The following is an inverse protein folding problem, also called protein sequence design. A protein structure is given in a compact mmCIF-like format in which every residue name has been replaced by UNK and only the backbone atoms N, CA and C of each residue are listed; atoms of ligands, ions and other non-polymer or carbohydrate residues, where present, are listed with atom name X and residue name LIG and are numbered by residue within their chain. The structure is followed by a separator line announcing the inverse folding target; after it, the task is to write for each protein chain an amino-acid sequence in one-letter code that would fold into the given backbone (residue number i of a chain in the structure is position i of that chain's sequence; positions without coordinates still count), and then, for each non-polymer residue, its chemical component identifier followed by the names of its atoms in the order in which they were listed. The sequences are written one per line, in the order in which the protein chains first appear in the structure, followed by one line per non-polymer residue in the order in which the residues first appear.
data_IF_889315234798
#
_entry.id   IF_889315234798
#
_cell.length_a   1.000
_cell.length_b   1.000
_cell.length_c   1.000
_cell.angle_alpha   90.00
_cell.angle_beta   90.00
_cell.angle_gamma   90.00
#
_symmetry.space_group_name_H-M   'P 1'
#
loop_
_entity.id
_entity.type
_entity.pdbx_description
1 polymer ?
#
# COMPACT_ATOMS: atom_id res chain seq x y z
N UNK A 1 19.54 -30.47 -17.70
CA UNK A 1 18.11 -31.08 -18.61
C UNK A 1 17.43 -29.91 -17.64
N UNK A 2 17.40 -28.33 -18.00
CA UNK A 2 17.57 -28.28 -19.60
C UNK A 2 16.44 -28.30 -20.47
N UNK A 3 15.15 -27.71 -20.11
CA UNK A 3 14.38 -26.74 -21.58
C UNK A 3 12.94 -26.20 -20.94
N UNK A 4 13.37 -24.53 -20.46
CA UNK A 4 12.49 -23.93 -20.62
C UNK A 4 12.18 -23.36 -22.06
N UNK A 5 10.90 -23.75 -22.51
CA UNK A 5 10.28 -23.37 -23.37
C UNK A 5 8.98 -22.80 -23.79
N UNK A 6 8.87 -20.99 -24.44
CA UNK A 6 8.13 -20.35 -23.88
C UNK A 6 7.33 -19.95 -25.36
N UNK A 7 5.91 -19.81 -25.41
CA UNK A 7 4.97 -19.53 -26.53
C UNK A 7 3.47 -18.73 -26.29
N UNK A 8 3.27 -18.40 -25.97
CA UNK A 8 3.09 -16.40 -26.58
C UNK A 8 2.03 -15.86 -25.93
N UNK A 9 2.02 -14.63 -25.49
CA UNK A 9 0.79 -13.39 -24.93
C UNK A 9 1.20 -12.12 -26.12
N UNK A 10 -0.06 -11.73 -26.34
CA UNK A 10 -0.01 -10.65 -26.87
C UNK A 10 -0.50 -9.43 -25.95
N UNK A 11 0.92 -8.66 -25.32
CA UNK A 11 0.76 -7.27 -25.06
C UNK A 11 1.99 -6.59 -24.97
N UNK A 12 2.18 -5.91 -26.07
CA UNK A 12 3.96 -5.34 -26.13
C UNK A 12 4.07 -4.14 -25.41
N UNK A 13 4.48 -4.56 -24.34
CA UNK A 13 5.09 -3.16 -23.91
C UNK A 13 5.86 -2.36 -24.72
N UNK A 14 5.44 -0.45 -24.75
CA UNK A 14 5.93 0.34 -25.31
C UNK A 14 7.75 0.29 -24.45
N UNK A 15 8.39 0.04 -25.03
CA UNK A 15 9.54 -0.39 -24.22
C UNK A 15 10.35 -1.18 -23.15
N UNK A 16 11.31 -2.12 -23.38
CA UNK A 16 11.70 -3.16 -22.91
C UNK A 16 12.30 -2.57 -21.60
N UNK A 17 13.09 -1.52 -21.92
CA UNK A 17 13.78 -1.26 -20.61
C UNK A 17 13.57 0.44 -20.66
N UNK A 18 12.69 1.10 -19.78
CA UNK A 18 12.66 2.45 -19.63
C UNK A 18 13.80 2.78 -18.36
N UNK A 19 14.97 4.01 -18.67
CA UNK A 19 15.91 4.18 -17.72
C UNK A 19 15.84 4.38 -16.18
N UNK A 20 16.30 2.83 -15.69
CA UNK A 20 15.73 3.41 -14.04
C UNK A 20 16.07 5.06 -13.62
N UNK A 21 15.81 6.05 -14.64
CA UNK A 21 15.70 7.27 -13.62
C UNK A 21 14.39 7.71 -13.62
N UNK A 22 14.24 7.08 -11.75
CA UNK A 22 13.26 8.21 -11.11
C UNK A 22 12.19 7.87 -11.96
N UNK A 23 10.94 6.98 -11.78
CA UNK A 23 9.53 7.72 -11.62
C UNK A 23 9.39 8.72 -10.82
N UNK A 24 9.48 9.81 -10.96
CA UNK A 24 9.46 11.15 -9.67
C UNK A 24 8.08 10.92 -9.23
N UNK A 25 7.77 10.10 -8.42
CA UNK A 25 6.77 9.91 -7.47
C UNK A 25 7.33 11.50 -6.60
N UNK A 26 8.38 11.81 -6.60
CA UNK A 26 9.00 13.05 -6.09
C UNK A 26 8.12 14.53 -6.78
N UNK A 27 7.99 14.46 -8.28
CA UNK A 27 7.83 15.39 -9.43
C UNK A 27 6.04 15.84 -8.96
N UNK A 28 5.23 14.74 -8.82
CA UNK A 28 4.09 14.21 -8.35
C UNK A 28 3.18 14.62 -7.03
N UNK A 29 4.36 13.94 -6.08
CA UNK A 29 3.70 14.13 -4.97
C UNK A 29 4.18 15.74 -4.06
N UNK A 30 5.06 16.46 -4.81
CA UNK A 30 5.72 17.98 -4.61
C UNK A 30 4.57 18.32 -5.10
N UNK A 31 4.15 17.93 -6.54
CA UNK A 31 2.63 19.07 -7.21
C UNK A 31 1.48 18.81 -6.63
N UNK A 32 1.51 17.55 -5.15
CA UNK A 32 0.16 17.83 -4.53
C UNK A 32 0.33 19.03 -3.53
N UNK A 33 1.13 19.75 -3.82
CA UNK A 33 0.98 20.66 -2.41
C UNK A 33 1.35 20.26 -0.81
N UNK A 34 1.39 18.72 -0.87
CA UNK A 34 2.15 18.36 0.27
C UNK A 34 3.38 19.08 0.83
N UNK A 35 3.22 20.42 1.28
CA UNK A 35 4.16 20.79 2.23
C UNK A 35 4.25 20.10 3.67
N UNK A 36 5.22 19.80 4.02
CA UNK A 36 5.85 18.83 4.66
C UNK A 36 5.46 16.78 4.72
N UNK A 37 5.54 16.76 3.86
CA UNK A 37 5.54 14.94 3.62
C UNK A 37 6.11 14.56 3.18
N UNK A 38 7.61 13.71 3.91
CA UNK A 38 8.75 13.52 3.98
C UNK A 38 8.46 11.96 3.27
N UNK A 39 8.26 11.65 2.19
CA UNK A 39 8.65 10.56 1.25
C UNK A 39 9.69 10.10 1.85
N UNK A 40 9.79 8.74 2.52
CA UNK A 40 11.38 7.91 3.11
C UNK A 40 11.30 6.61 2.35
N UNK A 41 11.82 6.54 1.55
CA UNK A 41 12.61 5.38 0.65
C UNK A 41 12.87 4.82 1.57
N UNK A 42 12.12 3.21 1.59
CA UNK A 42 12.50 2.21 2.53
C UNK A 42 12.73 0.96 1.53
N UNK A 43 14.30 1.49 1.25
CA UNK A 43 14.94 0.06 0.37
C UNK A 43 15.48 -0.52 1.58
N UNK A 44 14.90 -1.53 2.20
CA UNK A 44 15.70 -2.73 2.43
C UNK A 44 16.24 -3.27 2.32
N UNK A 45 17.94 -3.24 2.65
CA UNK A 45 18.48 -3.97 2.13
C UNK A 45 18.45 -5.60 3.04
N UNK A 46 17.95 -6.43 2.08
CA UNK A 46 18.08 -8.34 2.18
C UNK A 46 18.03 -8.27 3.63
N UNK A 47 16.79 -9.38 3.32
CA UNK A 47 16.16 -10.04 4.46
C UNK A 47 16.79 -11.09 5.51
N UNK A 48 16.52 -11.19 6.26
CA UNK A 48 17.32 -12.15 7.44
C UNK A 48 17.71 -11.91 8.75
N UNK A 49 19.28 -11.24 8.79
CA UNK A 49 19.64 -11.32 10.26
C UNK A 49 18.74 -9.39 11.17
N UNK A 50 18.78 -8.90 10.07
CA UNK A 50 17.92 -7.39 10.50
C UNK A 50 16.41 -7.43 10.75
N UNK A 51 15.75 -8.56 10.79
CA UNK A 51 14.62 -8.84 10.96
C UNK A 51 14.20 -8.72 12.28
N UNK A 52 15.02 -9.77 13.22
CA UNK A 52 14.61 -10.43 13.97
C UNK A 52 14.96 -8.89 15.06
N UNK A 53 15.93 -8.28 14.72
CA UNK A 53 16.99 -7.23 15.50
C UNK A 53 15.92 -5.90 15.22
N UNK A 54 15.13 -5.82 14.14
CA UNK A 54 14.32 -4.91 14.27
C UNK A 54 12.98 -5.19 15.10
N UNK A 55 12.48 -6.79 14.80
CA UNK A 55 11.36 -6.75 15.92
C UNK A 55 11.71 -6.45 16.99
N UNK A 56 12.77 -6.86 17.99
CA UNK A 56 13.44 -6.62 19.29
C UNK A 56 13.66 -5.82 19.68
N UNK A 57 13.44 -4.09 18.50
CA UNK A 57 13.78 -2.97 19.02
C UNK A 57 12.43 -2.48 19.37
N UNK A 58 11.73 -2.71 18.66
CA UNK A 58 10.15 -2.49 18.85
C UNK A 58 9.69 -2.00 20.18
N UNK A 59 9.30 -1.24 20.53
CA UNK A 59 8.99 -0.46 21.99
C UNK A 59 7.24 -0.67 21.69
N UNK A 60 6.88 -2.14 22.50
CA UNK A 60 5.24 -2.28 22.42
C UNK A 60 4.83 -1.10 23.84
N UNK A 61 5.31 -1.09 24.76
CA UNK A 61 4.53 -0.18 25.73
C UNK A 61 4.13 1.22 25.42
N UNK A 62 4.18 1.50 24.12
CA UNK A 62 3.92 2.87 23.61
C UNK A 62 2.41 2.96 23.58
N UNK A 63 1.74 3.84 23.95
CA UNK A 63 0.30 4.18 24.20
C UNK A 63 -0.01 5.76 23.95
N UNK A 64 -1.24 5.94 24.04
CA UNK A 64 -1.30 7.72 23.80
C UNK A 64 -2.98 7.50 24.81
N UNK A 65 -2.93 8.54 25.65
CA UNK A 65 -4.52 8.77 26.29
C UNK A 65 -5.61 8.77 25.70
N UNK A 66 -6.10 8.72 25.78
CA UNK A 66 -7.99 8.68 24.96
C UNK A 66 -8.10 9.81 24.80
N UNK A 67 -7.93 11.26 25.39
CA UNK A 67 -8.75 12.77 25.25
C UNK A 67 -7.02 12.94 23.76
N UNK A 68 -5.79 12.72 24.36
CA UNK A 68 -5.00 12.85 23.02
C UNK A 68 -5.63 12.22 21.53
N UNK A 69 -5.71 10.74 21.78
CA UNK A 69 -6.50 10.24 20.49
C UNK A 69 -7.29 10.78 19.90
N UNK A 70 -8.13 11.68 20.74
CA UNK A 70 -9.58 12.23 20.39
C UNK A 70 -9.31 13.47 19.92
N UNK A 71 -8.45 13.74 19.82
CA UNK A 71 -8.38 15.23 20.12
C UNK A 71 -7.33 15.16 18.35
N UNK A 72 -6.01 14.30 18.25
CA UNK A 72 -5.80 14.45 17.12
C UNK A 72 -6.10 14.11 15.70
N UNK A 73 -7.57 12.63 16.21
CA UNK A 73 -7.84 11.98 14.64
C UNK A 73 -8.71 12.39 14.22
N UNK A 74 -9.43 13.90 14.43
CA UNK A 74 -10.61 14.66 13.41
C UNK A 74 -9.77 15.39 12.44
N UNK A 75 -8.19 15.61 12.75
CA UNK A 75 -7.36 16.04 11.73
C UNK A 75 -6.38 15.26 10.96
N UNK A 76 -6.12 14.39 11.20
CA UNK A 76 -5.58 13.64 10.93
C UNK A 76 -6.42 12.88 9.80
N UNK A 77 -8.14 12.68 10.19
CA UNK A 77 -8.71 11.96 9.09
C UNK A 77 -9.00 13.07 7.62
N UNK A 78 -9.27 14.08 8.17
CA UNK A 78 -9.63 15.28 7.58
C UNK A 78 -8.36 15.64 6.16
N UNK A 79 -6.64 15.44 6.85
CA UNK A 79 -5.59 15.33 5.87
C UNK A 79 -5.76 14.38 5.28
N UNK A 80 -6.46 12.98 5.53
CA UNK A 80 -5.99 11.86 5.04
C UNK A 80 -7.25 11.72 3.75
N UNK A 81 -8.62 12.43 4.16
CA UNK A 81 -9.65 12.51 3.07
C UNK A 81 -8.72 13.69 2.06
N UNK A 82 -8.30 14.96 2.55
CA UNK A 82 -7.78 15.74 1.54
C UNK A 82 -6.55 15.30 0.31
N UNK A 83 -5.66 13.98 0.98
CA UNK A 83 -4.89 13.29 0.39
C UNK A 83 -5.66 12.42 -0.67
N UNK A 84 -6.94 11.79 0.00
CA UNK A 84 -7.56 11.08 -1.41
C UNK A 84 -7.59 11.96 -2.51
N UNK A 85 -8.44 13.09 -2.41
CA UNK A 85 -8.95 13.95 -3.76
C UNK A 85 -7.65 14.47 -4.35
N UNK A 86 -6.58 14.89 -3.91
CA UNK A 86 -5.49 15.07 -3.97
C UNK A 86 -4.91 13.78 -5.06
N UNK A 87 -4.61 12.89 -4.28
CA UNK A 87 -4.44 11.55 -5.25
C UNK A 87 -5.08 11.36 -6.85
N UNK A 88 -7.06 11.40 -6.54
CA UNK A 88 -8.05 11.25 -7.52
C UNK A 88 -6.99 12.32 -8.70
N UNK A 89 -7.33 14.07 -8.40
CA UNK A 89 -6.72 14.58 -9.30
C UNK A 89 -6.00 14.48 -10.08
N UNK A 90 -4.05 13.88 -9.65
CA UNK A 90 -3.35 14.01 -9.86
C UNK A 90 -2.59 12.46 -10.67
N UNK A 91 -4.62 11.64 -10.58
CA UNK A 91 -4.42 10.04 -11.17
C UNK A 91 -3.07 9.28 -10.79
N UNK A 92 -3.48 9.23 -9.57
CA UNK A 92 -1.79 8.40 -8.67
C UNK A 92 -2.97 7.02 -7.85
N UNK A 93 -2.42 6.07 -8.32
CA UNK A 93 -3.45 4.80 -7.64
C UNK A 93 -2.57 4.70 -6.35
N UNK A 94 -3.36 4.16 -5.42
CA UNK A 94 -2.42 4.39 -3.88
C UNK A 94 -3.08 2.59 -3.39
N UNK A 95 -2.18 2.50 -3.20
CA UNK A 95 -2.67 0.57 -1.92
C UNK A 95 -1.97 1.06 -0.75
N UNK A 96 -2.58 0.73 -0.09
CA UNK A 96 -2.22 0.44 1.53
C UNK A 96 -2.54 -1.00 1.90
N UNK A 97 -1.31 -1.67 2.32
CA UNK A 97 -1.35 -3.19 2.35
C UNK A 97 -1.32 -3.41 4.28
N UNK A 98 -2.18 -3.70 4.87
CA UNK A 98 -2.45 -4.21 6.44
C UNK A 98 -2.00 -5.81 6.62
N UNK A 99 -0.99 -5.69 7.49
CA UNK A 99 -0.12 -7.13 7.76
C UNK A 99 -0.21 -7.07 9.24
N UNK A 100 -0.34 -8.57 9.68
CA UNK A 100 0.24 -8.31 11.44
C UNK A 100 -0.13 -9.80 11.94
N UNK A 101 0.00 -9.88 13.32
CA UNK A 101 -1.25 -10.90 13.76
C UNK A 101 -2.19 -10.62 13.97
N UNK A 102 -2.91 -12.13 14.28
CA UNK A 102 -4.15 -12.09 14.73
C UNK A 102 -4.51 -11.54 15.67
N UNK A 103 -6.00 -10.68 16.32
CA UNK A 103 -6.02 -9.68 17.22
C UNK A 103 -5.35 -8.78 17.26
N UNK A 104 -4.34 -8.23 16.77
CA UNK A 104 -3.44 -6.57 16.08
C UNK A 104 -4.01 -5.79 16.19
N UNK A 105 -5.70 -5.59 15.83
CA UNK A 105 -6.39 -4.70 15.42
C UNK A 105 -6.34 -4.24 14.03
N UNK A 106 -6.48 -5.22 13.23
CA UNK A 106 -5.64 -4.52 11.54
C UNK A 106 -7.93 -4.05 10.93
N UNK A 107 -8.37 -4.65 11.32
CA UNK A 107 -9.84 -4.14 11.00
C UNK A 107 -10.68 -3.11 11.68
N UNK A 108 -9.76 -2.68 12.64
CA UNK A 108 -10.26 -1.33 13.66
C UNK A 108 -9.55 -0.13 12.94
N UNK A 109 -8.58 -0.43 12.69
CA UNK A 109 -7.40 0.03 11.47
C UNK A 109 -7.77 0.57 10.39
N UNK A 110 -8.52 -0.45 9.82
CA UNK A 110 -9.38 -0.05 8.71
C UNK A 110 -10.51 0.97 8.32
N UNK A 111 -11.26 0.26 9.53
CA UNK A 111 -12.55 0.88 9.71
C UNK A 111 -12.31 2.66 9.75
N UNK A 112 -11.03 2.46 10.77
CA UNK A 112 -10.54 4.30 11.02
C UNK A 112 -10.47 4.94 9.91
N UNK A 113 -9.30 4.86 8.94
CA UNK A 113 -8.88 4.68 7.84
C UNK A 113 -10.13 5.19 7.24
N UNK A 114 -10.98 4.31 6.63
CA UNK A 114 -12.14 4.52 5.89
C UNK A 114 -12.92 5.53 6.47
N UNK A 115 -13.39 5.63 7.64
CA UNK A 115 -14.33 6.40 8.27
C UNK A 115 -15.01 7.90 7.59
N UNK A 116 -13.82 8.35 7.06
CA UNK A 116 -14.24 9.47 6.66
C UNK A 116 -13.75 9.72 4.84
N UNK A 117 -13.55 9.19 4.28
CA UNK A 117 -12.73 8.86 2.80
C UNK A 117 -14.49 8.68 2.08
N UNK A 118 -14.24 9.43 1.30
CA UNK A 118 -15.27 9.00 0.08
C UNK A 118 -15.02 7.66 -0.66
N UNK A 119 -16.75 6.75 -0.28
CA UNK A 119 -16.51 5.66 -0.44
C UNK A 119 -16.39 5.32 -1.63
N UNK A 120 -17.00 5.81 -2.96
CA UNK A 120 -16.67 5.68 -4.50
C UNK A 120 -14.91 6.12 -5.08
N UNK A 121 -14.26 6.32 -3.96
CA UNK A 121 -12.74 6.29 -4.48
C UNK A 121 -11.66 5.75 -3.84
N UNK A 122 -12.17 4.58 -2.53
CA UNK A 122 -11.72 3.33 -2.16
C UNK A 122 -12.26 2.15 -2.69
N UNK A 123 -11.61 1.03 -2.63
CA UNK A 123 -12.04 -0.17 -2.48
C UNK A 123 -11.42 -0.91 -0.99
N UNK A 124 -12.01 -1.76 -0.05
CA UNK A 124 -11.45 -2.83 0.28
C UNK A 124 -11.24 -3.72 0.10
N UNK A 125 -10.25 -4.69 -0.05
CA UNK A 125 -10.28 -5.97 -0.34
C UNK A 125 -10.06 -7.00 0.91
N UNK A 126 -10.24 -7.55 1.23
CA UNK A 126 -10.48 -8.91 2.32
C UNK A 126 -9.60 -10.18 1.48
N UNK A 127 -8.07 -10.22 2.68
CA UNK A 127 -7.74 -11.84 2.05
C UNK A 127 -9.13 -13.12 2.47
N UNK A 128 -9.53 -13.46 1.38
CA UNK A 128 -10.47 -14.80 1.49
C UNK A 128 -9.66 -15.86 1.22
N UNK A 129 -9.84 -17.01 1.59
CA UNK A 129 -9.11 -18.40 0.83
C UNK A 129 -9.15 -18.80 -0.69
N UNK A 130 -8.08 -18.77 -1.87
CA UNK A 130 -8.49 -18.84 -3.30
C UNK A 130 -9.54 -19.81 -3.46
N UNK A 131 -10.32 -19.30 -4.35
CA UNK A 131 -11.33 -20.54 -4.91
C UNK A 131 -10.83 -21.69 -5.86
N UNK A 132 -11.25 -22.76 -6.37
CA UNK A 132 -11.00 -23.60 -6.77
C UNK A 132 -10.40 -23.29 -8.04
N UNK A 133 -11.37 -21.74 -9.02
CA UNK A 133 -11.07 -21.06 -10.23
C UNK A 133 -9.54 -19.94 -9.90
N UNK A 134 -9.42 -19.44 -8.86
CA UNK A 134 -8.02 -19.16 -8.61
C UNK A 134 -6.92 -19.72 -8.35
N UNK A 135 -7.22 -20.85 -7.83
CA UNK A 135 -6.22 -21.89 -7.85
C UNK A 135 -5.57 -22.51 -8.90
N UNK A 136 -6.09 -22.08 -10.38
CA UNK A 136 -5.71 -22.94 -11.47
C UNK A 136 -4.86 -21.90 -12.16
N UNK A 137 -4.60 -20.47 -11.84
CA UNK A 137 -3.84 -19.24 -12.11
C UNK A 137 -2.59 -19.02 -10.92
N UNK A 138 -1.81 -18.18 -11.43
CA UNK A 138 -0.93 -18.05 -10.56
C UNK A 138 -0.79 -17.24 -9.01
N UNK A 139 -0.56 -17.48 -7.96
CA UNK A 139 -1.03 -17.00 -7.01
C UNK A 139 -1.38 -15.20 -6.77
N UNK A 140 -0.80 -14.57 -7.70
CA UNK A 140 -0.36 -13.06 -7.67
C UNK A 140 -1.70 -12.60 -8.76
N UNK A 141 -2.31 -13.45 -9.57
CA UNK A 141 -3.41 -13.17 -10.47
C UNK A 141 -4.85 -12.54 -10.32
N UNK A 142 -5.35 -13.09 -8.57
CA UNK A 142 -6.02 -12.92 -8.24
C UNK A 142 -6.08 -11.16 -7.71
N UNK A 143 -4.44 -11.09 -7.12
CA UNK A 143 -4.18 -9.43 -6.59
C UNK A 143 -4.58 -8.40 -7.46
N UNK A 144 -3.48 -8.73 -8.84
CA UNK A 144 -3.43 -8.05 -10.06
C UNK A 144 -5.22 -7.60 -10.54
N UNK A 145 -5.92 -8.51 -10.54
CA UNK A 145 -7.25 -8.12 -10.69
C UNK A 145 -7.81 -6.81 -9.81
N UNK A 146 -7.53 -6.78 -8.32
CA UNK A 146 -7.61 -6.40 -7.24
C UNK A 146 -7.19 -4.64 -7.73
N UNK A 147 -5.83 -4.51 -8.11
CA UNK A 147 -5.33 -3.17 -8.19
C UNK A 147 -5.94 -1.93 -8.95
N UNK A 148 -5.69 -0.42 -7.98
CA UNK A 148 -6.50 0.50 -8.43
C UNK A 148 -5.65 0.57 -10.32
N UNK A 149 -6.79 1.32 -10.90
CA UNK A 149 -6.82 1.66 -12.44
C UNK A 149 -5.91 3.01 -12.20
#
# INVERSE_FOLDING_TARGET
MDSFSAIFWPFRPRNPNPPISRYSLDEKICALNLHGFQVREYTSPIVGQRFRELLESINLKKSLSKTAYQKAMPELQERLRKLQYAAKVANVSTIVCLEGWDAAGKGRAIRKLTQKLDPRLFRVWSGTPPTPLEQRYHFLHRYQLALPN
#
